data_IF_266180323373
#
_entry.id   IF_266180323373
#
_cell.length_a   1.000
_cell.length_b   1.000
_cell.length_c   1.000
_cell.angle_alpha   90.00
_cell.angle_beta   90.00
_cell.angle_gamma   90.00
#
_symmetry.space_group_name_H-M   'P 1'
#
loop_
_entity.id
_entity.type
_entity.pdbx_description
1 polymer ?
#
# COMPACT_ATOMS: atom_id res chain seq x y z
N UNK A 1 -8.90 -1.87 28.97
CA UNK A 1 -9.84 -1.50 28.65
C UNK A 1 -10.12 -2.36 27.19
N UNK A 2 -11.82 -2.88 27.56
CA UNK A 2 -11.87 -3.54 26.66
C UNK A 2 -13.04 -2.80 25.36
N UNK A 3 -11.92 -2.63 24.09
CA UNK A 3 -12.97 -2.45 22.95
C UNK A 3 -13.83 -2.43 22.97
N UNK A 4 -15.21 -1.40 22.91
CA UNK A 4 -16.42 -1.85 22.75
C UNK A 4 -16.55 -1.57 20.97
N UNK A 5 -16.98 -2.50 20.16
CA UNK A 5 -17.84 -2.18 18.84
C UNK A 5 -18.76 -1.32 18.86
N UNK A 6 -18.25 0.17 18.80
CA UNK A 6 -19.81 0.97 18.70
C UNK A 6 -19.91 1.17 16.83
N UNK A 7 -21.27 1.44 16.78
CA UNK A 7 -21.78 1.76 15.56
C UNK A 7 -21.14 3.17 14.33
N UNK A 8 -20.00 4.07 15.04
CA UNK A 8 -18.81 4.82 14.74
C UNK A 8 -17.85 3.97 14.32
N UNK A 9 -17.07 3.34 14.85
CA UNK A 9 -16.10 2.16 14.49
C UNK A 9 -16.68 1.88 13.24
N UNK A 10 -17.83 0.86 13.23
CA UNK A 10 -18.45 0.28 11.81
C UNK A 10 -18.09 0.97 10.89
N UNK A 11 -18.74 1.86 10.56
CA UNK A 11 -18.58 3.44 9.69
C UNK A 11 -17.52 3.80 9.26
N UNK A 12 -16.97 4.34 10.32
CA UNK A 12 -15.34 4.69 10.26
C UNK A 12 -14.64 3.62 9.58
N UNK A 13 -14.14 2.05 9.52
CA UNK A 13 -13.91 1.15 8.95
C UNK A 13 -14.11 0.89 7.73
N UNK A 14 -15.78 0.91 7.10
CA UNK A 14 -15.75 1.30 5.86
C UNK A 14 -15.69 2.19 5.33
N UNK A 15 -15.56 3.40 5.43
CA UNK A 15 -15.15 4.39 4.82
C UNK A 15 -13.45 4.43 4.75
N UNK A 16 -13.05 3.89 5.12
CA UNK A 16 -11.48 3.86 4.98
C UNK A 16 -11.40 2.46 4.68
N UNK A 17 -11.87 1.52 4.28
CA UNK A 17 -11.88 0.37 3.13
C UNK A 17 -12.24 0.56 2.27
N UNK A 18 -12.87 1.49 1.88
CA UNK A 18 -13.57 2.11 0.88
C UNK A 18 -12.41 3.14 -0.21
N UNK A 19 -12.10 3.97 0.57
CA UNK A 19 -10.98 4.57 0.43
C UNK A 19 -9.31 3.78 -0.23
N UNK A 20 -9.19 3.00 0.92
CA UNK A 20 -8.15 1.95 0.43
C UNK A 20 -8.39 1.01 -0.63
N UNK A 21 -9.85 0.27 -1.41
CA UNK A 21 -10.19 -0.15 -2.02
C UNK A 21 -9.71 1.14 -3.38
N UNK A 22 -10.52 1.92 -3.15
CA UNK A 22 -10.51 3.18 -4.54
C UNK A 22 -8.88 3.44 -4.36
N UNK A 23 -8.02 3.56 -3.81
CA UNK A 23 -6.64 3.86 -3.91
C UNK A 23 -5.96 2.85 -4.74
N UNK A 24 -5.85 2.04 -4.35
CA UNK A 24 -5.28 0.53 -4.82
C UNK A 24 -5.78 0.41 -5.98
N UNK A 25 -6.87 0.33 -6.21
CA UNK A 25 -7.53 0.24 -7.71
C UNK A 25 -7.49 1.56 -8.50
N UNK A 26 -6.86 2.65 -8.46
CA UNK A 26 -6.29 3.61 -9.09
C UNK A 26 -4.92 3.14 -8.91
N UNK A 27 -3.97 3.08 -8.64
CA UNK A 27 -2.52 2.80 -8.80
C UNK A 27 -2.33 1.41 -9.19
N UNK A 28 -2.96 0.11 -8.95
CA UNK A 28 -2.73 -1.41 -9.58
C UNK A 28 -3.89 -1.13 -11.12
N UNK A 29 -4.68 -0.91 -11.32
CA UNK A 29 -5.57 -1.02 -12.08
C UNK A 29 -5.53 0.35 -13.23
N UNK A 30 -5.03 1.63 -12.74
CA UNK A 30 -5.00 2.99 -13.82
C UNK A 30 -3.80 2.92 -13.95
N UNK A 31 -2.71 2.88 -13.51
CA UNK A 31 -1.73 3.13 -13.73
C UNK A 31 -0.65 1.49 -13.69
N UNK A 32 -0.55 0.76 -13.18
CA UNK A 32 -0.03 -0.70 -13.31
C UNK A 32 -0.43 -1.06 -14.71
N UNK A 33 -1.58 -1.70 -14.77
CA UNK A 33 -2.46 -2.20 -15.85
C UNK A 33 -1.87 -1.81 -17.12
N UNK A 34 -1.96 -0.58 -16.84
CA UNK A 34 -2.04 0.41 -18.47
C UNK A 34 -0.33 0.37 -19.40
N UNK A 35 0.16 0.14 -17.95
CA UNK A 35 1.70 -0.07 -18.19
C UNK A 35 2.71 -1.28 -18.83
N UNK A 36 2.16 -2.30 -17.74
CA UNK A 36 3.00 -3.59 -17.97
C UNK A 36 1.68 -4.66 -18.36
N UNK A 37 0.98 -4.73 -18.33
CA UNK A 37 0.15 -5.91 -18.83
C UNK A 37 0.20 -7.44 -17.69
N UNK A 38 1.28 -7.45 -16.96
CA UNK A 38 1.52 -8.84 -16.49
C UNK A 38 0.29 -9.13 -15.26
N UNK A 39 -0.80 -9.81 -15.27
CA UNK A 39 -1.55 -9.79 -14.16
C UNK A 39 -1.30 -10.30 -12.83
N UNK A 40 -0.43 -11.16 -12.95
CA UNK A 40 0.23 -12.04 -11.87
C UNK A 40 0.50 -11.16 -10.71
N UNK A 41 0.86 -9.83 -10.83
CA UNK A 41 1.66 -8.67 -9.70
C UNK A 41 0.63 -8.07 -9.23
N UNK A 42 -0.44 -8.29 -10.03
CA UNK A 42 -1.86 -7.05 -9.68
C UNK A 42 -2.49 -7.86 -8.52
N UNK A 43 -2.32 -9.18 -8.40
CA UNK A 43 -3.03 -9.68 -7.26
C UNK A 43 -1.92 -10.19 -6.01
N UNK A 44 -0.58 -9.69 -6.28
CA UNK A 44 0.14 -9.90 -5.48
C UNK A 44 -0.07 -8.04 -4.66
N UNK A 45 0.05 -6.99 -5.46
CA UNK A 45 -0.45 -5.96 -4.65
C UNK A 45 -1.55 -5.64 -3.96
N UNK A 46 -2.77 -5.85 -4.62
CA UNK A 46 -4.13 -5.98 -3.89
C UNK A 46 -3.97 -6.51 -2.83
N UNK A 47 -3.52 -7.88 -2.78
CA UNK A 47 -3.36 -8.88 -1.71
C UNK A 47 -2.67 -8.47 -0.10
N UNK A 48 -1.44 -8.15 -0.64
CA UNK A 48 -0.91 -7.25 0.32
C UNK A 48 -1.20 -5.95 0.95
N UNK A 49 -1.47 -5.22 0.15
CA UNK A 49 -2.53 -4.03 0.36
C UNK A 49 -3.58 -4.04 1.60
N UNK A 50 -4.75 -5.02 1.04
CA UNK A 50 -5.70 -5.53 1.61
C UNK A 50 -5.26 -6.46 3.22
N UNK A 51 -4.17 -7.24 3.16
CA UNK A 51 -3.83 -7.68 4.06
C UNK A 51 -3.36 -7.07 4.89
N UNK A 52 -2.38 -6.15 4.80
CA UNK A 52 -1.49 -4.79 5.80
C UNK A 52 -2.93 -4.35 6.40
N UNK A 53 -3.68 -3.77 5.32
CA UNK A 53 -4.69 -2.31 6.13
C UNK A 53 -5.81 -3.43 7.36
N UNK A 54 -5.81 -4.78 7.11
CA UNK A 54 -6.95 -5.71 8.06
C UNK A 54 -5.71 -5.97 9.38
N UNK A 55 -4.60 -6.56 8.92
CA UNK A 55 -3.94 -6.86 10.13
C UNK A 55 -3.49 -5.43 10.91
N UNK A 56 -3.15 -4.31 10.30
CA UNK A 56 -2.81 -2.44 10.94
C UNK A 56 -4.23 -2.71 11.82
N UNK A 57 -5.46 -2.26 11.36
CA UNK A 57 -6.63 -2.19 12.04
C UNK A 57 -6.80 -3.07 13.37
N UNK A 58 -6.58 -4.41 12.91
CA UNK A 58 -6.90 -5.48 14.43
C UNK A 58 -5.18 -4.75 15.35
N UNK A 59 -4.31 -4.53 15.15
CA UNK A 59 -3.25 -4.25 15.89
C UNK A 59 -3.66 -2.69 16.78
N UNK A 60 -3.86 -1.89 15.58
CA UNK A 60 -4.67 -0.52 16.17
C UNK A 60 -5.97 -0.28 17.29
N UNK A 61 -6.70 -1.61 17.17
CA UNK A 61 -7.54 -1.52 18.03
C UNK A 61 -6.90 -2.07 19.38
N UNK A 62 -5.80 -2.48 19.39
CA UNK A 62 -4.63 -2.85 20.81
C UNK A 62 -4.44 -1.65 21.56
N UNK A 63 -4.46 -0.30 20.98
CA UNK A 63 -3.73 1.00 21.65
C UNK A 63 -1.99 0.44 21.33
N UNK A 64 -1.79 -0.41 20.78
CA UNK A 64 -0.49 -1.01 21.04
C UNK A 64 0.32 0.17 19.91
N UNK A 65 1.38 0.88 19.97
CA UNK A 65 2.19 1.59 19.20
C UNK A 65 3.27 0.63 18.72
N UNK A 66 3.70 -0.25 19.35
CA UNK A 66 4.85 -0.98 19.39
C UNK A 66 4.23 -2.17 17.95
N UNK A 67 2.99 -2.65 18.10
CA UNK A 67 2.42 -3.46 17.20
C UNK A 67 2.23 -3.14 15.33
N UNK A 68 2.49 -1.70 15.55
CA UNK A 68 2.44 -1.34 14.36
C UNK A 68 4.13 -1.72 13.49
N UNK A 69 4.69 -1.60 14.53
CA UNK A 69 6.07 -1.60 14.08
C UNK A 69 7.11 -2.45 14.11
N UNK A 70 6.05 -3.81 14.42
CA UNK A 70 6.03 -5.53 13.94
C UNK A 70 5.67 -5.60 12.92
N UNK A 71 4.30 -4.93 12.65
CA UNK A 71 3.75 -5.33 11.58
C UNK A 71 4.09 -5.19 10.00
N UNK A 72 4.79 -3.90 10.32
CA UNK A 72 5.34 -3.50 9.36
C UNK A 72 6.78 -4.08 9.33
N UNK A 73 7.74 -4.68 10.10
CA UNK A 73 9.02 -5.69 10.10
C UNK A 73 8.83 -6.38 9.44
N UNK A 74 7.81 -7.25 10.13
CA UNK A 74 7.51 -8.62 9.56
C UNK A 74 7.30 -8.64 7.93
N UNK A 75 6.09 -7.68 7.65
CA UNK A 75 5.87 -7.39 5.97
C UNK A 75 6.85 -7.42 5.17
N UNK A 76 7.87 -6.16 6.09
CA UNK A 76 9.47 -6.09 4.78
C UNK A 76 10.43 -7.32 5.24
N UNK A 77 10.61 -7.42 5.90
CA UNK A 77 10.78 -8.88 6.41
C UNK A 77 10.91 -10.02 5.16
N UNK A 78 9.25 -10.24 5.05
CA UNK A 78 8.79 -11.51 4.32
C UNK A 78 8.60 -10.77 2.79
N UNK A 79 8.98 -9.62 2.27
CA UNK A 79 9.15 -8.76 1.01
C UNK A 79 10.36 -9.27 0.65
N UNK A 80 11.49 -8.73 1.69
CA UNK A 80 12.99 -9.08 1.38
C UNK A 80 13.28 -10.75 1.45
N UNK A 81 12.75 -11.62 1.62
CA UNK A 81 12.69 -13.42 1.46
C UNK A 81 12.44 -13.57 0.11
N UNK A 82 11.17 -12.77 -0.92
CA UNK A 82 11.44 -12.88 -1.95
C UNK A 82 12.50 -13.79 -2.56
N UNK A 83 12.37 -14.91 -3.32
CA UNK A 83 13.97 -15.22 -4.21
C UNK A 83 13.37 -14.97 -5.51
N UNK A 84 12.58 -14.63 -6.01
CA UNK A 84 11.88 -14.15 -7.01
C UNK A 84 12.56 -12.75 -7.40
N UNK A 85 13.72 -12.03 -8.58
CA UNK A 85 13.83 -10.73 -8.22
C UNK A 85 13.05 -10.24 -8.99
N UNK A 86 12.18 -9.56 -7.84
CA UNK A 86 10.93 -8.09 -8.48
C UNK A 86 12.09 -6.80 -9.25
N UNK A 87 11.43 -6.63 -10.35
CA UNK A 87 12.23 -5.19 -10.89
C UNK A 87 12.30 -4.17 -10.01
N UNK A 88 13.12 -3.23 -9.66
CA UNK A 88 13.13 -1.88 -9.01
C UNK A 88 12.06 -1.26 -9.32
N UNK A 89 11.13 -1.48 -10.69
CA UNK A 89 9.66 -0.48 -10.67
C UNK A 89 8.68 -1.39 -9.44
N UNK A 90 8.76 -2.50 -9.98
CA UNK A 90 7.91 -3.56 -8.88
C UNK A 90 7.77 -3.17 -7.54
N UNK A 91 9.12 -3.18 -7.15
CA UNK A 91 9.18 -2.91 -5.64
C UNK A 91 8.64 -2.19 -5.30
N UNK A 92 8.77 -0.66 -6.18
CA UNK A 92 8.28 0.55 -5.71
C UNK A 92 6.50 0.60 -5.42
N UNK A 93 5.70 -0.33 -6.80
CA UNK A 93 4.39 -0.37 -6.71
C UNK A 93 4.12 -1.27 -5.26
N UNK A 94 5.08 -2.04 -4.79
CA UNK A 94 4.34 -2.47 -3.18
C UNK A 94 4.72 -1.94 -2.46
N UNK A 95 5.61 -1.04 -2.03
CA UNK A 95 6.26 0.04 -1.23
C UNK A 95 4.49 0.94 -0.89
N UNK A 96 4.53 1.56 -2.21
CA UNK A 96 3.18 2.79 -1.98
C UNK A 96 1.98 1.95 -1.92
N UNK A 97 1.54 0.64 -2.41
CA UNK A 97 0.35 -0.32 -1.86
C UNK A 97 0.34 -0.28 -0.09
N UNK A 98 1.97 -0.27 -0.08
CA UNK A 98 1.81 -0.89 2.01
C UNK A 98 1.38 0.60 2.09
N UNK A 99 2.10 1.57 1.69
CA UNK A 99 2.01 3.05 2.00
C UNK A 99 0.48 3.95 2.06
N UNK A 100 -0.04 3.17 1.47
CA UNK A 100 -2.00 3.21 1.51
C UNK A 100 -2.49 2.71 2.26
N UNK A 101 -2.44 1.36 2.38
CA UNK A 101 -2.63 0.25 3.50
C UNK A 101 -2.53 1.16 5.02
N UNK A 102 -1.62 1.20 5.45
CA UNK A 102 -0.87 2.49 6.38
C UNK A 102 -2.09 3.45 6.68
N UNK A 103 -1.87 4.33 5.42
CA UNK A 103 -2.61 5.57 6.26
C UNK A 103 -4.16 5.27 6.57
N UNK A 104 -4.89 4.48 5.19
CA UNK A 104 -6.13 4.01 5.81
C UNK A 104 -6.38 3.27 7.36
N UNK A 105 -5.43 2.34 7.66
CA UNK A 105 -5.78 2.02 8.30
C UNK A 105 -5.81 2.09 9.85
N UNK A 106 -4.37 3.41 9.84
CA UNK A 106 -4.44 3.99 11.16
C UNK A 106 -5.63 5.32 11.39
N UNK A 107 -6.24 5.29 10.34
CA UNK A 107 -7.22 6.74 10.35
C UNK A 107 -9.07 6.18 11.36
N UNK A 108 -8.95 4.82 11.23
CA UNK A 108 -9.51 4.08 11.83
C UNK A 108 -10.72 4.40 13.60
N UNK A 109 -9.30 4.42 14.17
CA UNK A 109 -9.41 4.50 15.80
C UNK A 109 -9.87 5.76 16.28
N UNK A 110 -9.48 6.87 15.51
CA UNK A 110 -9.42 8.12 16.09
C UNK A 110 -11.12 8.69 15.70
N UNK A 111 -11.61 8.23 16.94
CA UNK A 111 -13.18 8.27 17.67
C UNK A 111 -13.85 9.57 17.37
N UNK A 112 -13.42 10.90 17.12
CA UNK A 112 -14.04 11.77 16.44
C UNK A 112 -13.81 12.24 14.90
N UNK A 113 -14.57 11.87 14.31
CA UNK A 113 -14.00 11.93 12.65
C UNK A 113 -14.33 13.45 12.53
N UNK A 114 -13.63 14.72 12.78
CA UNK A 114 -13.86 15.90 12.36
C UNK A 114 -13.65 15.70 10.74
N UNK A 115 -14.69 16.76 9.74
CA UNK A 115 -14.19 16.95 8.75
C UNK A 115 -13.37 16.99 7.70
N UNK A 116 -12.34 17.28 8.84
CA UNK A 116 -11.19 17.66 8.39
C UNK A 116 -9.71 16.58 8.27
N UNK A 117 -9.80 15.38 9.01
CA UNK A 117 -9.61 14.17 9.11
C UNK A 117 -9.71 13.44 8.11
N UNK A 118 -10.72 13.01 7.42
CA UNK A 118 -10.69 12.81 6.23
C UNK A 118 -10.37 13.51 5.21
N UNK A 119 -10.56 14.34 5.07
CA UNK A 119 -9.64 15.48 3.90
C UNK A 119 -8.17 15.21 3.69
N UNK A 120 -7.42 15.13 5.19
CA UNK A 120 -5.93 14.94 5.38
C UNK A 120 -5.36 13.56 4.46
N UNK A 121 -6.41 12.50 5.23
CA UNK A 121 -6.18 11.27 4.75
C UNK A 121 -6.23 11.23 3.21
N UNK A 122 -7.50 11.94 2.50
CA UNK A 122 -7.45 12.05 1.32
C UNK A 122 -6.59 12.65 0.69
N UNK A 123 -5.80 13.70 1.11
CA UNK A 123 -4.80 14.27 0.34
C UNK A 123 -3.70 13.49 0.57
N UNK A 124 -3.15 12.84 1.83
CA UNK A 124 -1.99 11.67 2.19
C UNK A 124 -2.03 10.31 0.80
N UNK A 125 -3.25 9.83 0.70
CA UNK A 125 -3.48 9.19 -0.58
C UNK A 125 -3.30 9.66 -2.04
N UNK A 126 -3.85 10.80 -2.16
CA UNK A 126 -3.28 11.53 -3.47
C UNK A 126 -2.08 12.13 -3.44
N UNK A 127 -1.29 12.03 -2.67
CA UNK A 127 0.04 12.52 -2.44
C UNK A 127 0.88 11.15 -3.04
N UNK A 128 0.24 9.65 -2.62
CA UNK A 128 0.96 8.47 -2.55
C UNK A 128 1.10 8.23 -3.88
N UNK A 129 -0.29 8.16 -4.51
CA UNK A 129 -0.72 8.13 -6.03
C UNK A 129 0.07 9.25 -6.75
N UNK A 130 -0.18 10.21 -6.96
CA UNK A 130 1.05 11.20 -7.42
C UNK A 130 2.42 11.19 -7.21
N UNK A 131 3.09 10.52 -6.34
CA UNK A 131 4.15 10.06 -6.34
C UNK A 131 4.66 8.92 -7.37
N UNK A 132 4.00 7.82 -6.99
CA UNK A 132 4.10 7.13 -8.49
C UNK A 132 3.94 6.98 -9.32
N UNK A 133 2.84 8.22 -9.59
CA UNK A 133 2.57 8.81 -11.24
C UNK A 133 3.65 9.60 -11.79
N UNK A 134 4.51 10.22 -10.91
CA UNK A 134 5.65 11.11 -11.37
C UNK A 134 6.69 9.98 -11.50
N UNK A 135 7.16 9.60 -10.55
CA UNK A 135 8.51 8.41 -10.37
C UNK A 135 8.39 7.35 -11.57
N UNK A 136 7.25 6.64 -11.89
CA UNK A 136 6.76 6.05 -13.19
C UNK A 136 6.62 6.64 -14.41
N UNK A 137 6.92 8.31 -14.64
CA UNK A 137 6.97 8.66 -15.98
C UNK A 137 7.77 8.34 -16.91
N UNK A 138 7.37 8.00 -18.12
CA UNK A 138 8.35 7.43 -18.89
C UNK A 138 9.67 8.08 -19.70
N UNK A 139 9.75 9.24 -19.17
CA UNK A 139 10.63 10.17 -19.42
C UNK A 139 12.02 9.86 -18.56
N UNK A 140 11.76 9.23 -17.41
CA UNK A 140 12.70 9.09 -16.57
C UNK A 140 13.98 7.94 -16.23
N UNK A 141 13.24 6.82 -17.01
CA UNK A 141 13.46 5.36 -17.33
C UNK A 141 14.28 5.64 -18.53
N UNK A 142 15.62 6.30 -18.61
CA UNK A 142 16.42 5.50 -19.83
C UNK A 142 16.55 4.38 -20.06
N UNK A 143 16.43 3.13 -20.73
CA UNK A 143 16.56 2.25 -20.50
C UNK A 143 17.50 1.62 -20.31
N UNK A 144 18.43 0.98 -19.17
CA UNK A 144 19.31 0.49 -19.34
C UNK A 144 19.46 -0.96 -19.90
N UNK A 145 19.51 -0.75 -21.66
CA UNK A 145 20.16 -2.05 -21.89
C UNK A 145 20.87 -3.15 -21.24
N UNK A 146 20.18 -4.22 -20.17
CA UNK A 146 21.05 -5.44 -20.07
C UNK A 146 21.75 -6.07 -20.93
N UNK A 147 22.62 -5.63 -21.48
CA UNK A 147 23.61 -7.00 -22.45
C UNK A 147 23.86 -7.68 -21.79
N UNK A 148 23.45 -9.30 -21.87
CA UNK A 148 24.05 -10.44 -21.54
C UNK A 148 25.18 -10.65 -22.27
N UNK A 149 26.69 -10.27 -21.70
CA UNK A 149 28.01 -10.91 -22.75
C UNK A 149 28.21 -12.38 -22.35
N UNK A 150 27.84 -13.45 -22.91
CA UNK A 150 28.71 -14.63 -22.68
C UNK A 150 29.53 -14.49 -23.28
N UNK A 151 30.96 -15.25 -22.09
CA UNK A 151 32.12 -15.16 -22.84
C UNK A 151 32.30 -17.05 -22.91
N UNK A 152 32.36 -17.28 -24.19
CA UNK A 152 32.56 -18.90 -24.36
C UNK A 152 33.97 -18.59 -24.23
N UNK A 153 34.77 -19.47 -23.29
CA UNK A 153 36.17 -20.00 -23.58
C UNK A 153 36.89 -21.01 -24.18
#
# INVERSE_FOLDING_TARGET
MSVSITPTLLTSFFVHLAADVVSIAIVAYLIYFRRHSRRDLLMVYTTLNIGLFLAMTVIDLQETAMGVGFGLFAILSIVRLRSEEFSNSELGYIFVSLIIALINALGITDATPGPLDGLFILVLNLTAILAVYIMDHPRLLRQVGRQQIILDT
#
